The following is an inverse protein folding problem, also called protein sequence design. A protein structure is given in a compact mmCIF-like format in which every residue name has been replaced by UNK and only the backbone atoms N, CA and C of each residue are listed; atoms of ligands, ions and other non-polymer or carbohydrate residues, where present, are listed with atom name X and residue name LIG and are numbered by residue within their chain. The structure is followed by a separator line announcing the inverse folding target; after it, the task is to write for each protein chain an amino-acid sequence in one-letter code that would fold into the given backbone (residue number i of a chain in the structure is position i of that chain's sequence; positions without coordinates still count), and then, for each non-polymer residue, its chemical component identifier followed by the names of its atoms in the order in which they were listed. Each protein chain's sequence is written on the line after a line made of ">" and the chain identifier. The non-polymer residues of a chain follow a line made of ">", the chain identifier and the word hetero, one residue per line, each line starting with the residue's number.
data_IF_833735873969
#
_entry.id   IF_833735873969
#
_cell.length_a   1.000
_cell.length_b   1.000
_cell.length_c   1.000
_cell.angle_alpha   90.00
_cell.angle_beta   90.00
_cell.angle_gamma   90.00
#
_symmetry.space_group_name_H-M   'P 1'
#
loop_
_entity.id
_entity.type
_entity.pdbx_description
1 polymer ?
#
# COMPACT_ATOMS: atom_id res chain seq x y z
N UNK A 1 9.36 15.28 -16.55
CA UNK A 1 8.43 14.28 -16.53
C UNK A 1 9.33 12.78 -16.25
N UNK A 2 10.02 12.53 -16.87
CA UNK A 2 10.71 11.05 -16.56
C UNK A 2 10.99 11.10 -14.99
N UNK A 3 11.38 11.64 -14.35
CA UNK A 3 11.45 12.03 -13.09
C UNK A 3 10.35 11.45 -12.24
N UNK A 4 9.25 11.92 -12.71
CA UNK A 4 8.03 11.24 -12.02
C UNK A 4 8.02 9.91 -12.23
N UNK A 5 8.08 9.39 -13.40
CA UNK A 5 8.53 7.81 -14.06
C UNK A 5 7.09 7.56 -14.40
N UNK A 6 6.02 8.01 -14.86
CA UNK A 6 4.50 8.39 -15.03
C UNK A 6 4.81 8.52 -16.90
N UNK A 7 5.14 7.34 -17.35
CA UNK A 7 5.01 7.42 -19.04
C UNK A 7 3.63 7.99 -19.24
N UNK A 8 2.36 7.37 -18.89
CA UNK A 8 1.17 7.75 -19.44
C UNK A 8 1.04 9.45 -19.04
N UNK A 9 1.10 9.73 -17.92
CA UNK A 9 0.86 11.24 -17.84
C UNK A 9 2.15 12.07 -19.12
N UNK A 10 3.27 11.60 -19.33
CA UNK A 10 3.75 12.29 -20.14
C UNK A 10 3.50 12.68 -21.87
N UNK A 11 3.02 11.19 -22.04
CA UNK A 11 2.04 11.09 -23.28
C UNK A 11 1.03 11.99 -23.05
N UNK A 12 0.42 12.02 -22.43
CA UNK A 12 -1.17 12.44 -22.42
C UNK A 12 -0.82 14.44 -22.20
N UNK A 13 -0.35 14.37 -21.92
CA UNK A 13 0.69 16.13 -21.88
C UNK A 13 1.42 16.28 -23.33
N UNK A 14 1.41 15.28 -23.80
CA UNK A 14 2.48 15.58 -24.90
C UNK A 14 4.18 16.10 -24.85
N UNK A 15 4.55 15.63 -23.67
CA UNK A 15 6.31 15.80 -23.57
C UNK A 15 6.67 15.26 -23.86
N UNK A 16 7.76 14.75 -24.56
CA UNK A 16 9.17 13.51 -24.63
C UNK A 16 9.16 13.08 -23.87
N UNK A 17 9.27 12.00 -23.37
CA UNK A 17 9.80 11.09 -22.44
C UNK A 17 11.02 10.04 -22.86
N UNK A 18 12.07 9.89 -22.25
CA UNK A 18 12.58 8.74 -22.35
C UNK A 18 12.22 7.17 -21.53
N UNK A 19 11.22 7.13 -20.91
CA UNK A 19 10.94 6.16 -20.15
C UNK A 19 10.02 5.26 -21.31
N UNK A 20 10.39 3.86 -20.97
CA UNK A 20 10.26 2.84 -21.83
C UNK A 20 8.53 2.81 -21.70
N UNK A 21 7.82 1.90 -22.68
CA UNK A 21 6.39 1.25 -22.73
C UNK A 21 6.15 0.43 -21.56
N UNK A 22 5.34 0.75 -20.39
CA UNK A 22 4.28 -0.10 -19.93
C UNK A 22 4.12 -1.29 -20.40
N UNK A 23 4.29 -2.34 -19.61
CA UNK A 23 3.97 -3.44 -19.88
C UNK A 23 2.63 -3.90 -20.35
N UNK A 24 1.68 -2.93 -19.31
CA UNK A 24 0.23 -3.27 -19.41
C UNK A 24 -0.30 -2.46 -20.84
N UNK A 25 0.22 -1.76 -21.58
CA UNK A 25 0.37 -0.89 -22.64
C UNK A 25 0.62 -2.13 -23.80
N UNK A 26 1.44 -3.32 -23.86
CA UNK A 26 1.62 -4.27 -24.98
C UNK A 26 0.46 -4.43 -25.40
N UNK A 27 -0.49 -4.68 -24.99
CA UNK A 27 -1.73 -5.26 -25.63
C UNK A 27 -2.45 -4.15 -26.42
N UNK A 28 -2.10 -2.64 -25.92
CA UNK A 28 -3.20 -1.72 -26.38
C UNK A 28 -3.58 -1.35 -28.07
N UNK A 29 -4.63 -1.08 -27.98
CA UNK A 29 -5.05 -0.70 -29.47
C UNK A 29 -5.17 0.94 -29.60
N UNK A 30 -5.35 1.13 -30.75
CA UNK A 30 -5.44 2.31 -31.46
C UNK A 30 -6.61 3.54 -30.77
N UNK A 31 -7.62 2.67 -30.16
CA UNK A 31 -8.41 3.70 -29.00
C UNK A 31 -7.66 4.01 -27.97
N UNK A 32 -6.97 2.80 -27.22
CA UNK A 32 -6.22 3.34 -25.99
C UNK A 32 -5.26 4.18 -26.50
N UNK A 33 -4.39 4.16 -27.32
CA UNK A 33 -3.66 5.42 -27.73
C UNK A 33 -4.04 6.51 -27.98
N UNK A 34 -5.24 6.83 -28.34
CA UNK A 34 -6.40 7.89 -28.64
C UNK A 34 -6.75 8.68 -27.05
N UNK A 35 -6.83 7.45 -26.40
CA UNK A 35 -8.09 7.43 -25.13
C UNK A 35 -6.42 8.44 -24.35
N UNK A 36 -5.19 8.39 -24.40
CA UNK A 36 -4.56 8.98 -23.72
C UNK A 36 -4.23 10.72 -23.59
N UNK A 37 -5.27 10.54 -24.94
CA UNK A 37 -4.90 12.39 -25.07
C UNK A 37 -6.20 13.00 -24.70
N UNK A 38 -6.61 12.13 -24.13
CA UNK A 38 -8.17 12.66 -23.55
C UNK A 38 -8.94 13.47 -24.71
N UNK A 39 -8.76 13.89 -26.19
CA UNK A 39 -9.05 14.47 -27.12
C UNK A 39 -10.15 13.62 -27.94
N UNK A 40 -11.58 14.22 -27.20
CA UNK A 40 -12.60 13.13 -28.11
C UNK A 40 -12.73 13.21 -29.66
N UNK A 41 -12.31 14.39 -30.75
CA UNK A 41 -11.98 13.81 -31.70
C UNK A 41 -11.21 13.13 -31.87
N UNK A 42 -10.31 12.38 -31.54
CA UNK A 42 -9.07 11.40 -31.82
C UNK A 42 -9.58 10.67 -31.38
N UNK A 43 -10.55 10.15 -30.20
CA UNK A 43 -11.59 9.03 -30.00
C UNK A 43 -11.99 8.63 -31.06
N UNK A 44 -12.61 9.24 -31.11
CA UNK A 44 -14.12 9.27 -32.05
C UNK A 44 -13.66 8.90 -33.53
N UNK A 45 -12.26 8.90 -33.98
CA UNK A 45 -11.70 8.65 -35.24
C UNK A 45 -11.20 6.82 -35.46
N UNK A 46 -10.78 6.41 -34.20
CA UNK A 46 -10.46 5.37 -33.94
C UNK A 46 -11.21 4.02 -34.12
N UNK A 47 -13.09 4.53 -34.25
CA UNK A 47 -13.65 3.44 -34.49
C UNK A 47 -13.76 2.65 -33.13
N UNK A 48 -14.45 3.11 -31.76
CA UNK A 48 -14.36 2.36 -30.26
C UNK A 48 -15.26 1.00 -30.76
N UNK A 49 -16.17 0.86 -31.89
CA UNK A 49 -16.36 -0.70 -31.60
C UNK A 49 -16.17 -1.46 -32.31
N UNK A 50 -14.83 -1.33 -33.39
CA UNK A 50 -14.01 -2.05 -33.70
C UNK A 50 -13.16 -2.27 -32.93
N UNK A 51 -12.34 -1.24 -32.14
CA UNK A 51 -11.49 -1.41 -31.66
C UNK A 51 -11.70 -0.95 -30.25
N UNK A 52 -12.34 -1.44 -29.26
CA UNK A 52 -12.98 -1.00 -27.57
C UNK A 52 -11.66 -0.85 -27.17
N UNK A 53 -11.71 -0.08 -26.14
CA UNK A 53 -10.96 0.23 -25.13
C UNK A 53 -10.19 -0.89 -24.23
N UNK A 54 -9.53 -1.25 -23.73
CA UNK A 54 -8.67 -2.07 -22.74
C UNK A 54 -9.20 -1.43 -21.44
N UNK A 55 -8.68 -2.45 -20.49
CA UNK A 55 -8.90 -1.99 -19.18
C UNK A 55 -7.95 -1.16 -18.41
N UNK A 56 -6.66 -1.01 -19.58
CA UNK A 56 -5.52 0.20 -19.18
C UNK A 56 -6.54 1.77 -19.44
N UNK A 57 -7.08 1.63 -21.04
CA UNK A 57 -7.73 3.18 -21.00
C UNK A 57 -8.67 3.38 -19.57
N UNK A 58 -10.09 2.48 -19.49
CA UNK A 58 -10.88 2.37 -18.35
C UNK A 58 -10.20 3.23 -17.15
N UNK A 59 -9.12 2.64 -16.65
CA UNK A 59 -8.35 2.81 -15.09
C UNK A 59 -7.57 3.94 -15.56
N UNK A 60 -7.16 4.41 -17.14
CA UNK A 60 -6.46 5.96 -17.46
C UNK A 60 -7.79 6.98 -17.60
N UNK A 61 -8.87 6.61 -17.99
CA UNK A 61 -9.70 7.87 -18.31
C UNK A 61 -10.23 8.30 -16.60
N UNK A 62 -10.40 7.34 -16.06
CA UNK A 62 -10.62 7.58 -14.35
C UNK A 62 -9.61 8.27 -13.40
N UNK A 63 -8.74 7.76 -13.73
CA UNK A 63 -7.52 8.49 -13.23
C UNK A 63 -6.67 9.87 -13.90
N UNK A 64 -6.85 9.90 -15.10
CA UNK A 64 -6.91 11.68 -15.06
C UNK A 64 -8.04 12.32 -15.37
N UNK A 65 -9.38 11.60 -14.95
CA UNK A 65 -10.60 12.69 -14.93
C UNK A 65 -11.32 13.20 -15.42
N UNK A 66 -11.20 12.29 -16.88
CA UNK A 66 -11.46 12.31 -18.27
C UNK A 66 -12.91 12.49 -18.47
N UNK A 67 -14.02 12.81 -17.65
CA UNK A 67 -15.27 12.73 -17.60
C UNK A 67 -15.98 13.55 -19.15
N UNK A 68 -15.24 14.27 -19.51
CA UNK A 68 -15.83 14.33 -20.85
C UNK A 68 -15.85 13.09 -21.50
N UNK A 69 -15.07 12.11 -21.31
CA UNK A 69 -14.47 10.96 -21.86
C UNK A 69 -15.48 9.95 -21.67
N UNK A 70 -15.52 9.78 -20.44
CA UNK A 70 -16.43 9.07 -19.51
C UNK A 70 -18.04 9.11 -19.79
N UNK A 71 -18.41 10.43 -19.84
CA UNK A 71 -19.96 10.48 -20.49
C UNK A 71 -19.83 9.98 -22.39
N UNK A 72 -19.16 10.29 -22.92
CA UNK A 72 -18.78 9.92 -24.30
C UNK A 72 -19.38 8.63 -24.77
N UNK A 73 -18.63 7.65 -23.74
CA UNK A 73 -18.51 6.05 -23.87
C UNK A 73 -19.78 5.48 -22.88
N UNK A 74 -20.56 6.18 -21.88
CA UNK A 74 -21.83 6.34 -21.13
C UNK A 74 -22.63 6.46 -22.54
N UNK A 75 -22.82 8.20 -22.75
CA UNK A 75 -24.16 7.68 -23.53
C UNK A 75 -23.88 6.84 -24.71
N UNK A 76 -22.71 6.84 -26.00
CA UNK A 76 -22.72 6.81 -27.18
C UNK A 76 -22.46 5.18 -27.56
N UNK A 77 -21.62 4.64 -26.54
CA UNK A 77 -20.94 3.33 -26.26
C UNK A 77 -21.42 2.28 -25.14
N UNK A 78 -22.63 2.30 -24.87
CA UNK A 78 -23.48 1.46 -23.69
C UNK A 78 -22.63 0.27 -23.02
N UNK A 79 -22.68 -0.74 -24.15
CA UNK A 79 -21.84 -1.57 -24.15
C UNK A 79 -20.62 -2.05 -23.38
N UNK A 80 -20.02 -1.01 -24.01
CA UNK A 80 -18.18 -0.76 -24.18
C UNK A 80 -18.44 -0.52 -22.66
N UNK A 81 -19.09 0.39 -22.14
CA UNK A 81 -18.39 1.17 -20.94
C UNK A 81 -19.37 0.54 -19.55
N UNK A 82 -20.35 -0.74 -19.78
CA UNK A 82 -20.72 -1.55 -18.87
C UNK A 82 -19.18 -2.79 -18.97
N UNK A 83 -19.30 -3.23 -19.99
CA UNK A 83 -18.13 -4.19 -19.88
C UNK A 83 -16.76 -3.38 -19.05
N UNK A 84 -16.13 -2.35 -19.18
CA UNK A 84 -15.11 -1.66 -18.99
C UNK A 84 -15.45 -1.38 -17.20
N UNK A 85 -16.70 -1.00 -16.85
CA UNK A 85 -17.01 -0.45 -15.56
C UNK A 85 -17.35 -1.81 -14.66
N UNK A 86 -17.87 -2.99 -14.78
CA UNK A 86 -18.71 -3.90 -14.17
C UNK A 86 -17.31 -3.83 -12.73
N UNK A 87 -18.07 -4.57 -11.73
CA UNK A 87 -18.10 -4.80 -10.41
C UNK A 87 -17.80 -3.53 -9.79
N UNK A 88 -18.53 -2.37 -9.60
CA UNK A 88 -18.18 -1.15 -9.39
C UNK A 88 -16.61 -0.44 -9.19
N UNK A 89 -16.00 -0.62 -10.62
CA UNK A 89 -14.56 -0.57 -10.69
C UNK A 89 -14.27 1.41 -11.15
N UNK A 90 -15.67 1.36 -11.26
CA UNK A 90 -15.08 3.20 -11.79
C UNK A 90 -15.08 3.91 -10.10
N UNK A 91 -16.18 3.60 -9.18
CA UNK A 91 -16.49 4.52 -8.20
C UNK A 91 -14.74 4.32 -7.25
N UNK A 92 -14.23 2.70 -7.21
CA UNK A 92 -13.37 2.49 -6.91
C UNK A 92 -11.86 3.05 -7.13
N UNK A 93 -11.82 2.89 -8.52
CA UNK A 93 -10.96 3.55 -9.49
C UNK A 93 -10.82 5.32 -8.57
N UNK A 94 -11.61 5.29 -9.08
CA UNK A 94 -12.06 7.30 -8.69
C UNK A 94 -10.91 7.57 -7.34
N UNK A 95 -11.70 6.66 -6.39
CA UNK A 95 -11.54 7.10 -4.56
C UNK A 95 -9.82 6.86 -4.68
N UNK A 96 -9.48 5.54 -5.40
CA UNK A 96 -7.96 5.14 -5.65
C UNK A 96 -6.72 6.81 -5.73
N UNK A 97 -7.70 7.26 -7.13
CA UNK A 97 -6.80 8.39 -7.55
C UNK A 97 -7.29 9.54 -7.45
N UNK A 98 -8.26 9.87 -6.01
CA UNK A 98 -7.93 11.34 -5.76
C UNK A 98 -9.21 11.99 -6.82
N UNK A 99 -10.09 11.31 -7.53
CA UNK A 99 -10.63 11.95 -9.05
C UNK A 99 -12.64 12.09 -8.08
N UNK A 100 -12.77 12.83 -7.69
CA UNK A 100 -13.84 13.62 -6.74
C UNK A 100 -14.43 13.90 -8.01
N UNK A 101 -14.05 14.52 -9.00
CA UNK A 101 -15.15 14.86 -9.98
C UNK A 101 -15.62 13.61 -10.89
N UNK A 102 -14.83 13.02 -10.75
CA UNK A 102 -15.45 11.31 -11.86
C UNK A 102 -16.38 10.89 -10.74
N UNK A 103 -16.17 10.67 -9.70
CA UNK A 103 -17.08 10.47 -8.30
C UNK A 103 -18.32 11.17 -8.24
N UNK A 104 -18.49 12.84 -8.49
CA UNK A 104 -19.54 13.78 -8.20
C UNK A 104 -20.07 13.35 -9.80
N UNK A 105 -19.79 13.07 -10.92
CA UNK A 105 -20.04 12.92 -12.16
C UNK A 105 -20.52 11.18 -12.30
N UNK A 106 -20.28 10.38 -11.49
CA UNK A 106 -20.51 8.75 -11.52
C UNK A 106 -22.26 8.83 -10.78
N UNK A 107 -21.95 9.85 -9.67
CA UNK A 107 -23.49 9.63 -8.78
C UNK A 107 -24.61 10.73 -9.78
N UNK A 108 -24.05 11.39 -10.12
CA UNK A 108 -25.20 12.54 -11.19
C UNK A 108 -25.48 10.97 -12.71
N UNK A 109 -24.84 10.60 -13.06
CA UNK A 109 -25.00 9.75 -14.03
C UNK A 109 -25.90 8.52 -13.30
N UNK A 110 -25.48 7.67 -11.88
CA UNK A 110 -26.38 7.06 -12.01
C UNK A 110 -27.60 7.50 -11.45
N UNK A 111 -28.08 8.77 -11.02
CA UNK A 111 -29.38 9.30 -10.48
C UNK A 111 -30.32 9.37 -11.91
N UNK A 112 -29.39 9.67 -13.44
CA UNK A 112 -30.21 9.50 -14.52
C UNK A 112 -30.08 8.46 -14.87
N UNK A 113 -29.51 7.34 -14.61
CA UNK A 113 -29.17 5.84 -15.84
C UNK A 113 -29.70 4.93 -14.49
N UNK A 114 -30.33 4.63 -13.68
CA UNK A 114 -30.67 3.82 -12.13
C UNK A 114 -30.90 3.04 -12.76
N UNK A 115 -31.04 2.19 -13.53
CA UNK A 115 -31.02 0.97 -14.04
C UNK A 115 -30.16 0.37 -15.06
N UNK A 116 -28.89 1.45 -15.01
CA UNK A 116 -27.83 0.64 -16.57
C UNK A 116 -26.66 0.88 -14.93
N UNK A 117 -26.59 1.85 -14.19
CA UNK A 117 -25.38 2.36 -13.01
C UNK A 117 -26.47 1.60 -11.81
N UNK A 118 -26.02 1.35 -11.27
CA UNK A 118 -26.64 0.87 -9.82
C UNK A 118 -25.70 1.43 -8.73
N UNK A 119 -26.38 1.10 -7.70
CA UNK A 119 -25.38 1.37 -6.08
C UNK A 119 -24.65 0.49 -6.01
N UNK A 120 -23.32 1.00 -5.46
CA UNK A 120 -22.40 -0.20 -5.34
C UNK A 120 -22.55 -0.69 -4.14
N UNK A 121 -22.19 -1.61 -4.09
CA UNK A 121 -22.50 -2.84 -3.00
C UNK A 121 -21.60 -2.08 -1.72
N UNK A 122 -21.98 -2.50 -0.73
CA UNK A 122 -21.24 -2.40 0.78
C UNK A 122 -19.65 -2.51 0.15
N UNK A 123 -19.11 -3.91 -0.14
CA UNK A 123 -17.73 -4.28 -0.26
C UNK A 123 -17.14 -3.66 -1.15
N UNK A 124 -17.97 -2.79 -2.27
CA UNK A 124 -16.93 -1.82 -3.38
C UNK A 124 -17.13 -0.22 -3.13
N UNK A 125 -17.77 -0.09 -1.70
CA UNK A 125 -18.00 0.96 -0.78
C UNK A 125 -16.40 0.65 0.34
N UNK A 126 -16.42 -0.16 0.82
CA UNK A 126 -14.97 -0.49 1.42
C UNK A 126 -13.96 -0.62 0.77
N UNK A 127 -13.59 -1.28 0.07
CA UNK A 127 -12.36 -1.24 -1.08
C UNK A 127 -12.06 0.58 -1.77
N UNK A 128 -13.51 0.85 -2.32
CA UNK A 128 -13.29 2.00 -2.32
C UNK A 128 -12.37 3.36 -0.88
N UNK A 129 -13.04 3.32 0.12
CA UNK A 129 -12.39 3.64 0.93
C UNK A 129 -11.04 3.22 1.69
N UNK A 130 -10.90 2.20 1.58
CA UNK A 130 -9.85 1.74 2.06
C UNK A 130 -8.43 1.82 0.84
N UNK A 131 -8.93 1.99 -0.20
CA UNK A 131 -8.09 2.16 -1.59
C UNK A 131 -7.96 3.87 -1.52
N UNK A 132 -8.93 4.82 -1.11
CA UNK A 132 -8.58 5.89 -0.92
C UNK A 132 -7.64 6.54 0.11
N UNK A 133 -7.80 5.72 1.22
CA UNK A 133 -7.02 5.58 2.37
C UNK A 133 -5.50 5.10 2.39
N UNK A 134 -5.03 4.02 1.21
CA UNK A 134 -4.14 3.84 1.31
C UNK A 134 -3.54 4.37 0.17
N UNK A 135 -3.60 5.35 -0.80
CA UNK A 135 -3.15 6.30 -1.64
C UNK A 135 -3.14 7.86 -1.24
N UNK A 136 -3.47 8.36 0.34
CA UNK A 136 -3.47 9.13 0.50
C UNK A 136 -4.03 10.35 0.13
N UNK A 137 -5.77 9.99 -0.47
CA UNK A 137 -6.53 10.93 -0.87
C UNK A 137 -7.65 11.12 0.08
N UNK A 138 -7.68 12.00 1.18
CA UNK A 138 -8.48 12.92 2.08
C UNK A 138 -9.62 13.20 1.13
N UNK A 139 -9.73 13.71 -0.41
CA UNK A 139 -10.30 14.10 -0.85
C UNK A 139 -11.84 13.13 -0.96
N UNK A 140 -11.09 11.97 -1.53
CA UNK A 140 -12.00 10.42 -1.88
C UNK A 140 -13.07 10.69 -0.58
N UNK A 141 -12.06 10.47 1.06
CA UNK A 141 -12.85 10.29 2.00
C UNK A 141 -14.03 11.32 2.09
N UNK A 142 -13.71 12.52 1.91
CA UNK A 142 -14.73 13.70 2.49
C UNK A 142 -15.38 13.67 0.99
N UNK A 143 -15.34 13.17 0.46
CA UNK A 143 -16.37 12.71 -0.56
C UNK A 143 -17.14 12.04 -0.35
N UNK A 144 -17.50 10.55 0.39
CA UNK A 144 -17.66 9.63 0.64
C UNK A 144 -18.76 9.82 1.61
N UNK A 145 -17.89 10.64 2.68
CA UNK A 145 -18.60 10.35 4.04
C UNK A 145 -19.59 11.70 3.60
N UNK A 146 -20.14 12.67 2.82
CA UNK A 146 -20.66 13.49 2.42
C UNK A 146 -21.78 13.00 0.98
N UNK A 147 -21.58 11.54 0.33
CA UNK A 147 -22.32 11.15 -0.55
C UNK A 147 -23.88 10.63 -0.32
N UNK A 148 -24.21 10.77 1.09
CA UNK A 148 -25.38 9.87 1.08
C UNK A 148 -25.14 8.19 0.73
N UNK A 149 -23.99 7.61 0.24
CA UNK A 149 -23.75 6.61 1.05
C UNK A 149 -23.05 5.74 2.51
N UNK A 150 -24.01 4.47 3.28
CA UNK A 150 -23.93 3.83 4.48
C UNK A 150 -22.02 4.24 4.05
N UNK A 151 -21.45 4.56 5.01
CA UNK A 151 -19.96 4.47 5.39
C UNK A 151 -19.14 2.80 5.60
N UNK A 152 -18.71 2.39 4.80
CA UNK A 152 -18.13 0.80 4.74
C UNK A 152 -16.61 0.81 4.53
N UNK A 153 -16.02 0.35 5.38
CA UNK A 153 -14.62 0.25 5.22
C UNK A 153 -14.06 -0.75 6.09
N UNK A 154 -12.48 -1.29 6.20
CA UNK A 154 -12.09 -1.82 7.13
C UNK A 154 -10.97 -1.12 7.76
N UNK A 155 -10.32 -2.84 8.78
CA UNK A 155 -9.13 -2.21 9.23
C UNK A 155 -7.51 -1.57 8.29
N UNK A 156 -8.02 -2.49 6.82
CA UNK A 156 -7.29 -1.62 5.94
C UNK A 156 -6.69 -0.41 5.28
N UNK A 157 -7.63 0.40 6.05
CA UNK A 157 -8.00 2.07 5.47
C UNK A 157 -6.61 2.18 6.15
N UNK A 158 -6.66 2.06 7.60
CA UNK A 158 -5.77 2.50 8.96
C UNK A 158 -4.60 1.88 8.83
N UNK A 159 -4.98 -0.01 8.58
CA UNK A 159 -2.85 -0.61 8.16
C UNK A 159 -2.69 0.20 7.42
N UNK A 160 -2.92 0.74 5.36
CA UNK A 160 -2.38 0.91 4.39
C UNK A 160 -1.86 2.00 4.54
N UNK A 161 -2.76 3.16 5.28
CA UNK A 161 -2.61 4.30 5.40
C UNK A 161 -1.05 4.95 6.35
N UNK A 162 -0.50 3.77 7.31
CA UNK A 162 0.03 3.80 8.00
C UNK A 162 1.21 3.10 7.46
N UNK A 163 1.17 1.81 6.92
CA UNK A 163 2.55 0.98 5.92
C UNK A 163 2.89 2.42 5.01
N UNK A 164 1.92 3.09 4.09
CA UNK A 164 2.07 3.82 3.11
C UNK A 164 2.52 5.84 3.45
N UNK A 165 2.54 5.84 4.71
CA UNK A 165 3.28 6.98 5.78
C UNK A 165 1.77 8.11 5.54
N UNK A 166 0.74 7.84 5.43
CA UNK A 166 -0.44 9.06 4.96
C UNK A 166 -0.95 9.58 6.46
N UNK A 167 -0.32 10.14 6.99
CA UNK A 167 -0.18 11.12 8.70
C UNK A 167 -1.73 11.69 8.26
N UNK A 168 -1.92 12.33 7.01
CA UNK A 168 -2.79 13.01 6.77
C UNK A 168 -4.45 12.53 6.56
N UNK A 169 -4.17 11.08 6.32
CA UNK A 169 -5.61 10.17 6.16
C UNK A 169 -5.77 9.66 7.70
N UNK A 170 -4.62 9.56 8.09
CA UNK A 170 -4.81 9.38 9.76
C UNK A 170 -5.18 10.39 10.26
N UNK A 171 -4.81 11.87 10.29
CA UNK A 171 -5.24 12.47 10.87
C UNK A 171 -6.47 13.02 10.58
N UNK A 172 -7.62 12.91 9.03
CA UNK A 172 -8.92 12.78 9.13
C UNK A 172 -9.34 12.08 10.02
N UNK A 173 -9.41 10.19 9.97
CA UNK A 173 -9.97 9.20 10.43
C UNK A 173 -10.00 9.88 11.67
N UNK A 174 -9.18 10.15 12.43
CA UNK A 174 -9.16 10.81 13.71
C UNK A 174 -10.48 11.94 13.90
N UNK A 175 -9.75 12.95 13.38
CA UNK A 175 -10.91 13.99 13.30
C UNK A 175 -12.31 13.65 13.24
N UNK A 176 -12.30 13.28 11.99
CA UNK A 176 -13.70 12.79 12.00
C UNK A 176 -14.59 10.96 12.65
N UNK A 177 -13.69 10.81 13.06
CA UNK A 177 -14.42 10.01 14.82
C UNK A 177 -14.13 10.50 15.12
N UNK A 178 -14.21 12.16 16.26
CA UNK A 178 -14.56 12.94 16.92
C UNK A 178 -15.51 13.52 16.72
N UNK A 179 -15.50 14.04 15.52
CA UNK A 179 -16.81 14.83 14.81
C UNK A 179 -17.86 14.00 14.39
N UNK A 180 -18.03 13.29 13.94
CA UNK A 180 -19.28 12.45 13.67
C UNK A 180 -19.25 10.95 14.22
N UNK A 181 -18.59 10.79 15.26
CA UNK A 181 -19.18 9.53 15.77
C UNK A 181 -18.61 8.49 15.36
N UNK A 182 -17.60 8.35 14.42
CA UNK A 182 -16.89 7.24 13.50
C UNK A 182 -16.18 6.85 14.07
N UNK A 183 -16.42 5.39 14.33
CA UNK A 183 -15.30 4.15 15.10
C UNK A 183 -14.01 4.01 14.54
N UNK A 184 -13.34 4.32 14.43
CA UNK A 184 -11.96 3.46 13.98
C UNK A 184 -11.70 2.09 14.61
N UNK A 185 -11.58 1.59 13.14
CA UNK A 185 -11.17 -0.10 13.13
C UNK A 185 -9.75 -0.09 13.23
N UNK A 186 -9.19 0.14 14.36
CA UNK A 186 -7.77 0.17 14.75
C UNK A 186 -6.91 -1.65 14.17
N UNK A 187 -6.42 -1.87 13.35
CA UNK A 187 -6.25 -3.11 12.99
C UNK A 187 -3.89 -3.39 13.41
N UNK A 188 -4.05 -4.08 12.99
CA UNK A 188 -2.40 -4.04 12.86
C UNK A 188 -1.63 -2.84 12.61
N UNK A 189 -1.66 -1.69 12.62
CA UNK A 189 -1.31 -0.40 12.27
C UNK A 189 0.25 -0.16 12.83
N UNK A 190 0.52 -0.37 14.03
CA UNK A 190 2.47 -0.65 14.48
C UNK A 190 2.63 -1.53 13.93
N UNK A 191 2.81 -2.96 13.43
CA UNK A 191 2.92 -3.43 12.85
C UNK A 191 3.28 -3.11 11.33
N UNK A 192 2.69 -2.46 10.86
CA UNK A 192 2.24 -2.20 9.23
C UNK A 192 3.65 -0.69 9.07
N UNK A 193 3.00 0.28 10.00
CA UNK A 193 4.43 1.03 10.15
C UNK A 193 5.91 0.50 10.40
N UNK A 194 6.24 -0.17 11.68
CA UNK A 194 7.43 -0.95 11.93
C UNK A 194 8.23 -1.66 10.28
N UNK A 195 7.25 -2.11 10.09
CA UNK A 195 7.38 -3.12 8.38
C UNK A 195 8.31 -2.10 7.35
N UNK A 196 7.32 -1.07 7.39
CA UNK A 196 7.50 0.61 6.16
C UNK A 196 8.70 1.04 6.89
N UNK A 197 8.96 1.13 8.14
CA UNK A 197 9.75 1.91 8.68
C UNK A 197 9.55 3.55 9.02
N UNK A 198 8.15 3.69 9.16
CA UNK A 198 7.98 5.00 9.35
C UNK A 198 7.70 5.54 10.94
N UNK A 199 8.70 5.58 11.20
CA UNK A 199 8.74 6.19 12.62
C UNK A 199 7.84 7.28 13.27
N UNK A 200 7.80 8.00 12.10
CA UNK A 200 6.67 9.67 12.39
C UNK A 200 5.33 8.64 12.84
N UNK A 201 4.88 7.22 11.75
CA UNK A 201 3.52 6.92 11.79
C UNK A 201 3.41 5.97 13.57
N UNK A 202 4.53 5.49 13.88
CA UNK A 202 4.35 4.71 14.82
C UNK A 202 4.56 5.96 16.40
N UNK A 203 5.13 7.27 15.90
CA UNK A 203 5.16 8.22 16.98
C UNK A 203 3.62 9.14 17.11
N UNK A 204 2.79 9.26 15.58
CA UNK A 204 1.70 9.53 15.76
C UNK A 204 0.60 8.59 16.23
N UNK A 205 0.52 7.57 16.28
CA UNK A 205 -0.56 6.11 16.64
C UNK A 205 0.16 6.60 18.14
N UNK A 206 1.52 6.39 18.95
CA UNK A 206 1.63 5.97 20.52
C UNK A 206 1.07 7.11 20.83
N UNK A 207 0.96 8.65 20.23
CA UNK A 207 0.66 9.92 20.74
C UNK A 207 -1.08 10.02 20.94
N UNK A 208 -1.74 9.51 19.99
CA UNK A 208 -2.62 9.67 19.69
C UNK A 208 -3.89 8.11 19.87
N UNK A 209 -3.18 7.39 20.06
CA UNK A 209 -4.29 6.40 20.43
C UNK A 209 -3.29 5.65 21.59
N UNK A 210 -3.44 5.58 22.57
CA UNK A 210 -2.40 4.89 24.29
C UNK A 210 -2.77 3.38 24.17
N UNK A 211 -4.02 3.44 23.92
CA UNK A 211 -4.55 1.81 23.71
C UNK A 211 -4.01 0.83 22.27
N UNK A 212 -3.15 1.26 21.62
CA UNK A 212 -2.85 0.99 20.69
C UNK A 212 -2.40 -0.70 20.48
N UNK A 213 -3.08 -1.67 19.94
CA UNK A 213 -2.81 -3.19 19.62
C UNK A 213 -1.25 -2.81 19.02
N UNK A 214 -0.72 -4.35 19.48
CA UNK A 214 0.71 -4.28 19.02
C UNK A 214 1.21 -6.20 19.48
N UNK A 215 2.48 -6.45 18.57
CA UNK A 215 2.60 -7.76 18.82
C UNK A 215 3.93 -8.17 18.28
N UNK A 216 4.73 -8.87 18.87
CA UNK A 216 6.19 -9.13 18.23
C UNK A 216 6.60 -8.97 16.83
N UNK A 217 5.39 -9.47 16.25
CA UNK A 217 5.37 -8.95 14.56
C UNK A 217 6.03 -7.69 14.21
N UNK A 218 5.89 -6.60 14.98
CA UNK A 218 6.33 -5.23 14.55
C UNK A 218 7.89 -5.17 14.71
N UNK A 219 8.64 -6.04 15.91
CA UNK A 219 9.92 -5.90 16.00
C UNK A 219 10.95 -6.71 15.37
N UNK A 220 9.71 -8.04 14.39
CA UNK A 220 10.37 -9.54 14.04
C UNK A 220 10.31 -8.50 12.59
N UNK A 221 9.52 -7.83 11.92
CA UNK A 221 9.58 -7.21 10.76
C UNK A 221 10.30 -6.02 10.42
N UNK A 222 10.35 -5.10 11.58
CA UNK A 222 11.62 -4.27 11.76
C UNK A 222 13.04 -4.61 11.45
N UNK A 223 13.46 -5.83 12.18
CA UNK A 223 14.19 -7.12 11.99
C UNK A 223 14.52 -7.71 10.56
N UNK A 224 13.59 -8.40 10.00
CA UNK A 224 13.42 -8.17 8.30
C UNK A 224 14.02 -7.59 7.56
N UNK A 225 13.52 -6.28 7.22
CA UNK A 225 13.75 -5.21 6.48
C UNK A 225 14.05 -4.43 6.98
N UNK A 226 15.13 -4.50 7.73
CA UNK A 226 16.19 -3.79 7.96
C UNK A 226 16.20 -2.28 8.56
N UNK A 227 15.62 -2.43 9.14
CA UNK A 227 14.68 -0.84 9.94
C UNK A 227 15.24 -0.86 11.25
N UNK A 228 16.63 -0.22 11.41
CA UNK A 228 17.56 0.17 12.41
C UNK A 228 16.66 1.26 13.16
N UNK A 229 16.08 2.23 12.55
CA UNK A 229 15.75 3.50 13.06
C UNK A 229 14.51 3.49 13.84
N UNK A 230 13.39 1.87 13.74
CA UNK A 230 12.07 1.92 14.01
C UNK A 230 12.34 0.59 15.24
N UNK A 231 13.18 0.09 15.25
CA UNK A 231 14.20 -0.58 16.47
C UNK A 231 14.54 0.67 17.94
N UNK A 232 15.22 1.74 17.05
CA UNK A 232 15.55 2.38 18.08
C UNK A 232 14.51 3.03 18.67
N UNK A 233 13.35 3.51 17.62
CA UNK A 233 12.81 4.25 18.39
C UNK A 233 11.57 3.18 19.04
N UNK A 234 11.47 2.24 19.01
CA UNK A 234 10.56 1.23 19.97
C UNK A 234 11.18 0.98 21.14
N UNK A 235 13.00 0.80 21.40
CA UNK A 235 13.52 1.23 22.81
C UNK A 235 13.39 2.16 23.36
N UNK A 236 13.41 3.55 22.93
CA UNK A 236 12.87 4.74 22.96
C UNK A 236 11.42 4.83 23.82
N UNK A 237 10.11 4.60 22.69
CA UNK A 237 9.14 4.99 23.09
C UNK A 237 8.92 4.78 24.25
N UNK A 238 9.21 4.09 25.12
CA UNK A 238 8.30 4.06 26.74
C UNK A 238 7.48 2.61 26.55
N UNK A 239 6.81 2.15 25.11
CA UNK A 239 6.11 0.52 25.38
C UNK A 239 6.56 0.07 25.61
N UNK A 240 6.00 -1.10 25.69
CA UNK A 240 6.26 -2.85 26.19
C UNK A 240 7.01 -2.89 24.92
N UNK A 241 8.27 -3.28 25.22
CA UNK A 241 8.98 -4.28 24.03
C UNK A 241 8.36 -5.39 23.79
N UNK A 242 8.24 -6.23 22.96
CA UNK A 242 7.64 -7.39 22.50
C UNK A 242 8.56 -8.11 21.49
N UNK A 243 9.03 -8.88 21.87
CA UNK A 243 10.02 -9.57 20.89
C UNK A 243 10.68 -11.37 21.35
N UNK A 244 10.95 -12.23 20.42
CA UNK A 244 11.75 -13.29 20.63
C UNK A 244 12.49 -13.35 19.58
N UNK A 245 13.28 -14.69 19.80
CA UNK A 245 14.74 -15.09 19.00
C UNK A 245 14.37 -14.70 17.56
N UNK A 246 13.22 -15.19 17.08
CA UNK A 246 12.71 -14.96 15.43
C UNK A 246 13.14 -13.49 14.86
N UNK A 247 13.35 -12.51 16.01
CA UNK A 247 14.03 -11.48 15.23
C UNK A 247 15.63 -11.21 14.70
N UNK A 248 16.36 -12.37 15.28
CA UNK A 248 17.65 -12.65 14.69
C UNK A 248 17.64 -13.73 13.44
N UNK A 249 16.31 -14.40 13.71
CA UNK A 249 16.69 -15.45 12.39
C UNK A 249 16.42 -14.42 11.38
N UNK A 250 14.95 -13.74 11.64
CA UNK A 250 14.58 -13.01 10.63
C UNK A 250 15.67 -11.71 9.66
N UNK A 251 16.36 -11.24 10.91
CA UNK A 251 17.82 -10.53 10.47
C UNK A 251 18.84 -11.26 9.49
N UNK A 252 18.43 -12.45 10.33
CA UNK A 252 19.74 -13.34 9.60
C UNK A 252 19.29 -14.02 8.24
N UNK A 253 18.39 -14.44 7.83
CA UNK A 253 17.79 -14.65 6.28
C UNK A 253 17.56 -13.86 5.61
N UNK A 254 17.41 -12.68 6.06
CA UNK A 254 17.53 -11.34 4.91
C UNK A 254 18.74 -10.65 4.86
N UNK A 255 19.73 -11.38 5.58
CA UNK A 255 20.67 -10.22 5.56
C UNK A 255 21.32 -9.16 5.58
N UNK A 256 20.71 -9.01 6.88
CA UNK A 256 20.78 -7.53 7.97
C UNK A 256 22.13 -7.35 8.98
N UNK A 257 22.84 -7.14 8.78
CA UNK A 257 23.97 -7.38 9.62
C UNK A 257 23.93 -6.18 10.32
N UNK A 258 23.59 -5.03 10.30
CA UNK A 258 23.13 -3.71 10.56
C UNK A 258 21.78 -4.08 12.33
N UNK A 259 21.55 -4.73 11.66
CA UNK A 259 20.05 -5.02 12.72
C UNK A 259 20.87 -6.00 13.96
N UNK A 260 21.32 -7.02 13.28
CA UNK A 260 21.68 -8.22 14.80
C UNK A 260 22.87 -7.10 15.02
N UNK A 261 23.78 -5.92 14.78
CA UNK A 261 24.91 -5.31 15.15
C UNK A 261 24.03 -4.44 16.40
N UNK A 262 22.55 -3.88 16.34
CA UNK A 262 21.63 -3.29 16.55
C UNK A 262 21.42 -4.29 18.14
N UNK A 263 20.60 -5.28 17.41
CA UNK A 263 20.46 -6.01 18.61
C UNK A 263 21.09 -6.36 19.49
N UNK A 264 22.69 -6.28 19.52
CA UNK A 264 24.26 -6.34 19.93
C UNK A 264 24.03 -5.78 20.93
N UNK A 265 24.38 -4.46 20.62
CA UNK A 265 24.65 -3.24 21.15
C UNK A 265 23.33 -2.48 22.09
N UNK A 266 21.98 -3.31 22.18
CA UNK A 266 20.73 -2.79 22.97
C UNK A 266 20.72 -3.13 24.09
N UNK A 267 21.36 -3.90 24.37
CA UNK A 267 21.15 -4.10 26.22
C UNK A 267 19.74 -5.38 26.19
N UNK A 268 19.12 -5.61 24.81
CA UNK A 268 18.03 -6.27 25.08
C UNK A 268 18.13 -7.59 25.55
N UNK A 269 17.54 -8.62 26.34
CA UNK A 269 17.96 -10.06 26.64
C UNK A 269 17.73 -10.66 25.59
N UNK A 270 18.29 -10.60 24.51
CA UNK A 270 17.57 -11.66 23.61
C UNK A 270 18.55 -12.91 23.29
N UNK A 271 17.63 -13.92 23.13
CA UNK A 271 18.67 -15.19 22.81
C UNK A 271 18.31 -15.39 21.16
N UNK A 272 19.56 -16.91 21.47
CA UNK A 272 19.27 -17.60 20.00
C UNK A 272 19.65 -18.97 20.03
N UNK A 273 19.31 -19.97 19.05
CA UNK A 273 20.23 -21.17 19.23
C UNK A 273 21.18 -21.59 17.77
N UNK A 274 22.50 -21.82 17.52
CA UNK A 274 23.27 -21.94 16.34
C UNK A 274 22.79 -22.51 15.32
N UNK A 275 21.46 -23.58 15.41
CA UNK A 275 20.91 -24.31 14.43
C UNK A 275 19.63 -22.87 14.03
N UNK A 276 18.95 -22.17 14.59
CA UNK A 276 18.59 -21.53 14.05
C UNK A 276 19.20 -20.49 13.26
N UNK A 277 20.24 -20.05 13.73
CA UNK A 277 20.96 -19.04 12.68
C UNK A 277 21.15 -19.82 11.35
N UNK A 278 22.05 -21.08 11.64
CA UNK A 278 22.15 -21.98 10.60
C UNK A 278 21.48 -22.09 9.06
N UNK A 279 20.12 -22.74 9.96
CA UNK A 279 18.54 -22.75 8.92
C UNK A 279 18.33 -21.65 8.68
N UNK A 280 18.69 -20.49 8.97
CA UNK A 280 18.39 -19.12 8.39
C UNK A 280 19.30 -17.93 7.65
N UNK A 281 20.63 -18.87 7.45
CA UNK A 281 21.48 -18.70 6.58
C UNK A 281 21.32 -19.51 5.49
N UNK A 282 21.39 -21.12 6.02
CA UNK A 282 20.76 -21.59 3.89
C UNK A 282 19.72 -21.30 3.69
N UNK A 283 18.42 -20.75 4.28
CA UNK A 283 17.12 -20.23 4.04
C UNK A 283 17.45 -18.73 2.93
N UNK A 284 18.75 -18.62 3.52
CA UNK A 284 18.94 -16.50 3.40
C UNK A 284 18.24 -16.06 2.18
N UNK A 285 17.69 -15.24 1.94
CA UNK A 285 16.75 -14.91 0.74
C UNK A 285 18.18 -13.41 0.49
N UNK A 286 18.65 -13.46 -0.89
CA UNK A 286 19.24 -12.66 -1.62
C UNK A 286 20.73 -12.73 -1.10
N UNK A 287 21.10 -13.60 -0.13
CA UNK A 287 22.74 -14.01 0.37
C UNK A 287 22.52 -13.48 1.52
N UNK A 288 23.43 -14.62 2.28
CA UNK A 288 23.51 -14.32 3.94
C UNK A 288 24.66 -13.67 3.84
N UNK A 289 25.33 -13.76 3.42
CA UNK A 289 26.85 -13.75 3.24
C UNK A 289 27.45 -12.69 5.01
N UNK A 290 26.48 -11.76 4.08
CA UNK A 290 27.20 -10.25 5.43
C UNK A 290 26.76 -10.95 7.02
N UNK A 291 25.71 -11.39 6.81
CA UNK A 291 24.87 -12.22 8.49
C UNK A 291 26.04 -13.19 8.54
N UNK A 292 26.02 -14.06 8.06
CA UNK A 292 27.38 -15.12 7.87
C UNK A 292 28.86 -14.55 8.98
N UNK A 293 29.06 -13.62 8.42
CA UNK A 293 30.49 -13.09 8.53
C UNK A 293 30.04 -12.07 9.87
N UNK A 294 29.07 -11.25 9.87
CA UNK A 294 28.59 -10.59 11.81
C UNK A 294 28.79 -12.32 12.79
N UNK A 295 27.71 -13.25 12.13
CA UNK A 295 27.60 -14.22 13.48
C UNK A 295 29.27 -14.85 13.28
N UNK A 296 30.37 -15.21 12.37
CA UNK A 296 31.77 -15.36 13.02
C UNK A 296 32.38 -14.55 13.66
N UNK A 297 32.11 -12.83 13.67
CA UNK A 297 32.73 -12.54 14.43
C UNK A 297 32.09 -12.55 15.94
N UNK A 298 31.15 -12.67 15.73
CA UNK A 298 30.12 -12.60 17.10
C UNK A 298 30.66 -14.06 17.66
N UNK A 299 31.37 -15.02 17.16
CA UNK A 299 32.18 -16.11 17.85
C UNK A 299 31.36 -17.42 17.82
N UNK A 300 29.91 -17.42 16.68
CA UNK A 300 29.49 -18.61 16.30
C UNK A 300 30.25 -19.61 15.69
N UNK A 301 30.26 -20.49 15.91
CA UNK A 301 31.39 -21.81 15.29
C UNK A 301 30.09 -22.44 14.31
N UNK A 302 30.27 -22.60 13.09
CA UNK A 302 29.27 -23.33 12.55
C UNK A 302 29.80 -24.82 12.14
N UNK A 303 30.85 -25.53 12.78
CA UNK A 303 31.60 -26.87 13.05
C UNK A 303 31.26 -27.57 14.50
N UNK A 304 30.67 -26.39 15.17
CA UNK A 304 30.30 -27.32 16.16
C UNK A 304 29.52 -28.75 16.26
N UNK A 305 29.59 -29.28 17.36
CA UNK A 305 28.88 -30.51 17.51
C UNK A 305 27.29 -30.30 17.85
N UNK A 306 26.66 -30.98 17.71
CA UNK A 306 25.30 -31.25 17.92
C UNK A 306 24.56 -30.88 19.60
N UNK A 307 25.02 -31.16 19.98
CA UNK A 307 24.97 -30.50 21.77
C UNK A 307 25.10 -29.24 21.79
N UNK A 308 26.24 -28.53 21.45
CA UNK A 308 26.44 -27.09 21.37
C UNK A 308 25.73 -26.26 20.02
N UNK A 309 24.83 -26.77 19.48
CA UNK A 309 23.96 -26.36 18.28
C UNK A 309 22.68 -26.01 18.99
N UNK A 310 22.43 -27.32 19.82
CA UNK A 310 20.49 -27.04 20.54
C UNK A 310 20.77 -26.06 21.49
N UNK A 311 22.48 -25.89 22.14
CA UNK A 311 22.33 -25.03 23.16
C UNK A 311 21.86 -23.16 23.01
N UNK A 312 20.99 -22.85 23.94
CA UNK A 312 20.28 -21.48 24.26
C UNK A 312 21.64 -20.80 24.56
N UNK A 313 21.84 -19.35 24.17
CA UNK A 313 22.90 -18.60 23.90
C UNK A 313 21.91 -16.96 24.04
N UNK A 314 22.41 -16.58 24.93
CA UNK A 314 22.32 -15.12 24.85
C UNK A 314 23.49 -14.10 24.14
N UNK A 315 22.88 -13.11 23.37
CA UNK A 315 23.63 -12.18 22.41
C UNK A 315 24.33 -11.14 22.88
N UNK A 316 23.45 -10.48 24.10
CA UNK A 316 24.46 -9.92 24.72
C UNK A 316 24.98 -10.34 26.43
#
# INVERSE_FOLDING_TARGET
>A
MDHLGDWELAKAVGVPTSLPLPLDWTDANQTDHAVLSGYLPLIRATDPNGYPPTKTSATLMVRFGYVHVLEYFLVQHRTIFRDLYKHDLLPITASQHGRVSVLAWWKRARELYPDFIRAPSPESISEAIDGASRNGHVKSLDWWLESGFPLEYTEAALEMASLKNHIDVLDWWKRKSKANRLVMKVGRVMDMASTAGHVEVLDWWARHQPEVKYDRQAMYHASCHGKVEVLQWWLESGLQLIFDPDALVGATKHNRPEVLEWWDKSGLPIQYRMCDVEEALEDAIGGGEAARQWWKRKGVDFNANDKEWMKLQNLN
#
